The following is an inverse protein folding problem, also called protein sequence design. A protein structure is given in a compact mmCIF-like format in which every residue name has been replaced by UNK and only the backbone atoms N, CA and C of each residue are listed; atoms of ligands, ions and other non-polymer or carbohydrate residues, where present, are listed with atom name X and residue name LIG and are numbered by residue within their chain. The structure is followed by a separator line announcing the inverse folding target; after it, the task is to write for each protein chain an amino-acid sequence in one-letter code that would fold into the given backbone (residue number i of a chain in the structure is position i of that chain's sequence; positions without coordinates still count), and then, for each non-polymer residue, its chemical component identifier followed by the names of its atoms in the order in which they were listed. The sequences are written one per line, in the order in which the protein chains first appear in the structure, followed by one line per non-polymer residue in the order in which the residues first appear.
data_IF_679306197235
#
_entry.id   IF_679306197235
#
_cell.length_a   1.000
_cell.length_b   1.000
_cell.length_c   1.000
_cell.angle_alpha   90.00
_cell.angle_beta   90.00
_cell.angle_gamma   90.00
#
_symmetry.space_group_name_H-M   'P 1'
#
loop_
_entity.id
_entity.type
_entity.pdbx_description
1 polymer ?
#
# COMPACT_ATOMS: atom_id res chain seq x y z
N UNK A 1 -16.25 20.23 11.14
CA UNK A 1 -15.18 19.36 11.76
C UNK A 1 -15.03 19.56 13.37
N UNK A 2 -14.85 19.12 14.00
CA UNK A 2 -14.36 18.97 15.51
C UNK A 2 -13.45 18.40 16.17
N UNK A 3 -12.03 18.75 16.72
CA UNK A 3 -11.36 17.91 17.05
C UNK A 3 -10.67 16.63 16.62
N UNK A 4 -10.11 16.95 15.08
CA UNK A 4 -10.13 16.12 14.01
C UNK A 4 -10.91 15.12 13.89
N UNK A 5 -12.24 14.87 14.07
CA UNK A 5 -13.26 14.03 13.53
C UNK A 5 -14.34 14.99 12.67
N UNK A 6 -15.23 15.06 11.63
CA UNK A 6 -16.13 14.84 11.32
C UNK A 6 -17.74 14.54 11.97
N UNK A 7 -17.81 16.50 12.35
CA UNK A 7 -18.90 16.60 13.37
C UNK A 7 -20.31 16.60 12.84
N UNK A 8 -20.25 16.83 11.20
CA UNK A 8 -21.75 16.93 10.73
C UNK A 8 -21.42 16.76 9.30
N UNK A 9 -22.19 16.12 8.01
CA UNK A 9 -22.59 16.13 7.08
C UNK A 9 -23.12 16.44 6.37
N UNK A 10 -23.66 17.35 5.34
CA UNK A 10 -25.47 17.66 5.07
C UNK A 10 -24.99 19.01 4.12
N UNK A 11 -26.21 19.01 3.67
CA UNK A 11 -26.56 20.75 2.89
C UNK A 11 -25.82 21.83 3.45
N UNK A 12 -25.44 23.10 2.87
CA UNK A 12 -24.90 23.72 3.29
C UNK A 12 -25.72 24.46 4.81
N UNK A 13 -27.31 24.77 4.04
CA UNK A 13 -27.98 25.16 5.19
C UNK A 13 -29.05 24.15 6.15
N UNK A 14 -28.27 22.53 6.36
CA UNK A 14 -28.43 22.20 7.22
C UNK A 14 -27.36 22.06 8.18
N UNK A 15 -25.69 22.27 7.40
CA UNK A 15 -24.72 22.29 8.64
C UNK A 15 -24.58 23.65 9.41
N UNK A 16 -25.05 24.73 8.52
CA UNK A 16 -25.06 26.25 9.15
C UNK A 16 -26.55 26.69 10.14
N UNK A 17 -27.48 25.59 9.89
CA UNK A 17 -28.27 25.46 10.89
C UNK A 17 -27.66 24.65 12.59
N UNK A 18 -26.28 24.42 13.05
CA UNK A 18 -26.10 23.59 13.60
C UNK A 18 -25.87 24.99 15.02
N UNK A 19 -25.93 24.98 16.31
CA UNK A 19 -25.04 26.06 17.04
C UNK A 19 -23.63 26.27 16.99
N UNK A 20 -22.82 25.05 16.88
CA UNK A 20 -21.73 24.62 17.02
C UNK A 20 -21.26 25.53 15.70
N UNK A 21 -21.71 25.40 14.65
CA UNK A 21 -21.11 26.31 13.29
C UNK A 21 -20.89 27.89 13.06
N UNK A 22 -22.02 28.18 14.58
CA UNK A 22 -21.93 29.67 14.54
C UNK A 22 -20.39 30.15 14.78
N UNK A 23 -19.83 29.63 15.38
CA UNK A 23 -18.37 30.17 15.90
C UNK A 23 -16.97 29.63 15.21
N UNK A 24 -17.59 28.24 14.09
CA UNK A 24 -16.55 27.61 13.48
C UNK A 24 -15.89 28.42 12.40
N UNK A 25 -14.54 28.10 12.09
CA UNK A 25 -13.78 28.74 10.99
C UNK A 25 -14.42 28.22 9.70
N UNK A 26 -14.78 29.03 8.72
CA UNK A 26 -15.53 28.28 7.16
C UNK A 26 -14.21 28.34 6.20
N UNK A 27 -14.11 27.18 5.70
CA UNK A 27 -13.37 26.82 4.48
C UNK A 27 -13.83 26.82 3.13
N UNK A 28 -13.85 27.80 1.91
CA UNK A 28 -15.09 27.67 1.37
C UNK A 28 -13.59 27.32 0.40
N UNK A 29 -14.08 26.24 -0.38
CA UNK A 29 -13.54 24.86 -1.81
C UNK A 29 -13.96 26.05 -3.41
N UNK A 30 -14.79 26.90 -3.23
CA UNK A 30 -14.94 27.03 -4.31
C UNK A 30 -15.55 26.02 -5.37
N UNK A 31 -16.81 25.38 -4.95
CA UNK A 31 -17.45 24.33 -5.93
C UNK A 31 -16.48 23.06 -6.76
N UNK A 32 -15.31 23.55 -6.17
CA UNK A 32 -14.08 21.98 -6.16
C UNK A 32 -14.84 20.63 -5.36
N UNK A 33 -14.23 19.40 -5.82
CA UNK A 33 -14.74 18.19 -5.48
C UNK A 33 -13.97 17.68 -3.98
N UNK A 34 -14.53 17.42 -3.32
CA UNK A 34 -13.97 16.74 -1.95
C UNK A 34 -14.09 15.56 -1.38
N UNK A 35 -13.24 14.40 -1.80
CA UNK A 35 -13.05 12.94 -1.37
C UNK A 35 -12.74 12.40 -0.04
N UNK A 36 -12.94 11.65 0.48
CA UNK A 36 -12.10 11.18 1.48
C UNK A 36 -10.67 11.07 0.90
N UNK A 37 -9.64 11.73 2.29
CA UNK A 37 -8.52 10.95 1.79
C UNK A 37 -8.47 9.70 1.46
N UNK A 38 -7.20 9.16 0.61
CA UNK A 38 -6.54 8.73 -0.31
C UNK A 38 -6.31 7.45 0.79
N UNK A 39 -6.38 6.08 0.99
CA UNK A 39 -5.64 5.09 1.83
C UNK A 39 -5.13 4.34 1.24
N UNK A 40 -3.96 4.38 0.74
CA UNK A 40 -2.89 3.56 -0.05
C UNK A 40 -2.43 2.24 0.53
N UNK A 41 -2.97 1.37 0.59
CA UNK A 41 -3.09 -0.20 1.25
C UNK A 41 -1.83 -0.84 1.17
N UNK A 42 -0.89 -0.46 0.52
CA UNK A 42 0.40 -1.19 -0.32
C UNK A 42 1.63 -0.40 -0.73
N UNK A 43 2.39 0.27 -0.16
CA UNK A 43 3.51 0.47 -0.01
C UNK A 43 5.11 -0.49 0.41
N UNK A 44 6.65 0.32 -0.39
CA UNK A 44 7.51 0.10 0.59
C UNK A 44 8.10 1.54 0.59
N UNK A 45 7.34 2.13 1.75
CA UNK A 45 7.94 3.34 2.04
C UNK A 45 9.64 3.59 2.35
N UNK A 46 10.35 2.78 2.80
CA UNK A 46 11.52 2.51 2.94
C UNK A 46 12.30 2.09 2.49
N UNK A 47 13.18 2.82 1.70
CA UNK A 47 14.00 2.30 0.69
C UNK A 47 15.53 3.47 0.36
N UNK A 48 16.56 3.02 0.33
CA UNK A 48 17.36 4.31 0.04
C UNK A 48 18.03 4.59 -1.08
N UNK A 49 17.53 4.00 -2.10
CA UNK A 49 17.63 4.59 -3.46
C UNK A 49 16.87 4.39 -4.56
N UNK A 50 16.89 4.77 -5.60
CA UNK A 50 15.82 4.22 -7.29
C UNK A 50 16.93 3.45 -7.45
N UNK A 51 15.71 2.72 -8.42
CA UNK A 51 16.21 1.96 -9.49
C UNK A 51 16.37 2.43 -11.37
N UNK A 52 16.75 3.71 -11.58
CA UNK A 52 16.58 4.37 -12.50
C UNK A 52 17.32 3.71 -13.82
N UNK A 53 18.72 3.23 -13.39
CA UNK A 53 19.39 2.55 -14.33
C UNK A 53 18.90 1.40 -14.56
N UNK A 54 18.01 0.61 -13.75
CA UNK A 54 17.60 -0.72 -14.15
C UNK A 54 16.69 -0.81 -14.99
N UNK A 55 15.64 0.43 -14.73
CA UNK A 55 14.62 0.68 -15.54
C UNK A 55 15.38 1.11 -16.93
N UNK A 56 16.22 1.91 -17.14
CA UNK A 56 17.11 2.26 -18.40
C UNK A 56 17.28 0.68 -19.05
N UNK A 57 17.76 -0.19 -18.48
CA UNK A 57 18.12 -1.47 -18.93
C UNK A 57 16.92 -2.43 -19.47
N UNK A 58 16.06 -2.17 -19.00
CA UNK A 58 14.48 -3.02 -18.96
C UNK A 58 14.11 -2.79 -20.45
N UNK A 59 14.16 -1.30 -20.35
CA UNK A 59 13.84 -0.43 -21.48
C UNK A 59 14.87 -0.97 -23.00
N UNK A 60 16.12 -1.19 -22.50
CA UNK A 60 16.89 -1.57 -24.02
C UNK A 60 16.56 -2.76 -23.93
N UNK A 61 15.54 -3.70 -23.75
CA UNK A 61 15.66 -5.08 -23.71
C UNK A 61 16.00 -5.83 -22.37
N UNK A 62 16.83 -5.62 -21.65
CA UNK A 62 17.86 -6.40 -20.90
C UNK A 62 16.78 -7.24 -20.35
N UNK A 63 17.02 -8.81 -20.09
CA UNK A 63 16.20 -9.73 -19.55
C UNK A 63 16.38 -9.27 -18.09
N UNK A 64 15.48 -10.05 -17.09
CA UNK A 64 15.67 -10.06 -15.45
C UNK A 64 16.99 -11.03 -15.83
N UNK A 65 17.18 -11.84 -15.74
CA UNK A 65 18.69 -12.22 -15.50
C UNK A 65 20.09 -11.48 -15.63
N UNK A 66 19.77 -11.00 -16.68
CA UNK A 66 20.76 -10.07 -17.13
C UNK A 66 21.12 -9.10 -15.74
N UNK A 67 19.92 -8.26 -15.72
CA UNK A 67 19.73 -7.50 -14.82
C UNK A 67 20.47 -7.61 -12.90
N UNK A 68 19.78 -8.53 -12.99
CA UNK A 68 20.38 -9.33 -11.82
C UNK A 68 22.26 -10.25 -11.52
N UNK A 69 22.27 -10.30 -13.09
CA UNK A 69 24.56 -11.07 -13.06
C UNK A 69 24.73 -9.37 -13.14
N UNK A 70 24.31 -8.27 -13.70
CA UNK A 70 24.94 -7.21 -13.01
C UNK A 70 24.40 -6.50 -12.25
N UNK A 71 24.34 -7.32 -10.76
CA UNK A 71 24.20 -6.87 -9.58
C UNK A 71 22.70 -6.09 -9.16
N UNK A 72 22.16 -5.87 -10.61
CA UNK A 72 20.66 -5.65 -10.06
C UNK A 72 19.22 -6.18 -8.96
N UNK A 73 18.48 -5.82 -9.14
CA UNK A 73 16.69 -6.47 -8.29
C UNK A 73 17.11 -6.30 -7.36
N UNK A 74 16.40 -6.73 -6.58
CA UNK A 74 15.86 -6.46 -5.25
C UNK A 74 16.66 -6.62 -4.22
N UNK A 75 17.69 -7.60 -4.31
CA UNK A 75 19.18 -7.51 -3.80
C UNK A 75 20.20 -6.50 -3.58
N UNK A 76 20.03 -5.41 -4.57
CA UNK A 76 20.85 -4.05 -5.07
C UNK A 76 19.91 -3.31 -4.04
N UNK A 77 18.62 -3.23 -3.72
CA UNK A 77 18.20 -2.45 -2.93
C UNK A 77 18.29 -2.94 -1.57
N UNK A 78 18.66 -4.18 -1.10
CA UNK A 78 18.80 -4.46 0.08
C UNK A 78 19.97 -4.36 0.45
N UNK A 79 21.14 -4.22 -0.24
CA UNK A 79 22.81 -3.94 -0.20
C UNK A 79 22.47 -2.43 0.28
N UNK A 80 22.13 -1.60 -0.90
CA UNK A 80 21.70 -0.03 -0.57
C UNK A 80 21.10 0.52 0.71
N UNK A 81 20.10 -0.14 1.11
CA UNK A 81 19.33 0.05 2.46
C UNK A 81 19.80 -0.37 3.41
N UNK A 82 21.04 -1.82 3.40
CA UNK A 82 21.39 -1.81 4.83
C UNK A 82 23.06 -0.84 5.24
N UNK A 83 23.28 -0.57 3.56
CA UNK A 83 24.24 0.61 4.02
C UNK A 83 24.56 2.08 3.93
N UNK A 84 22.99 2.36 4.16
CA UNK A 84 22.55 3.48 4.54
C UNK A 84 22.54 4.02 5.26
N UNK A 85 22.70 5.22 5.56
CA UNK A 85 22.25 5.72 7.27
C UNK A 85 20.87 6.50 7.33
N UNK A 86 20.39 6.28 8.87
CA UNK A 86 19.10 6.29 9.09
C UNK A 86 18.40 7.38 8.93
N UNK A 87 19.26 8.60 8.91
CA UNK A 87 19.02 10.02 8.40
C UNK A 87 18.92 9.77 6.82
N UNK A 88 19.44 9.37 5.94
CA UNK A 88 19.29 9.38 5.04
C UNK A 88 17.36 8.55 4.24
N UNK A 89 17.57 7.44 5.30
CA UNK A 89 16.49 6.64 5.55
C UNK A 89 14.79 8.06 5.55
N UNK A 90 15.38 8.04 6.52
CA UNK A 90 14.45 9.38 7.08
C UNK A 90 13.81 10.49 5.71
N UNK A 91 14.79 11.09 5.59
CA UNK A 91 15.32 12.33 4.53
C UNK A 91 14.37 11.49 3.59
N UNK A 92 14.28 10.54 2.82
CA UNK A 92 13.96 9.82 1.58
C UNK A 92 12.39 10.10 1.72
N UNK A 93 12.21 9.02 2.88
CA UNK A 93 10.71 8.83 3.22
C UNK A 93 10.04 10.29 3.63
N UNK A 94 10.68 10.89 4.17
CA UNK A 94 9.85 12.09 4.67
C UNK A 94 9.59 13.12 3.35
N UNK A 95 10.13 12.91 2.24
CA UNK A 95 9.99 13.55 0.72
C UNK A 95 9.04 12.67 0.17
N UNK A 96 8.70 11.27 0.49
CA UNK A 96 7.67 10.88 -0.13
C UNK A 96 6.48 10.87 0.52
N UNK A 97 6.60 11.02 1.85
CA UNK A 97 4.90 11.12 2.86
C UNK A 97 4.81 12.78 2.09
N UNK A 98 5.31 13.68 2.13
CA UNK A 98 5.28 14.79 1.17
C UNK A 98 4.69 14.84 0.24
N UNK A 99 5.05 13.94 -0.76
CA UNK A 99 4.37 13.86 -1.90
C UNK A 99 3.21 12.80 -1.57
N UNK A 100 2.99 12.20 -1.16
CA UNK A 100 2.02 11.13 -0.39
C UNK A 100 0.63 12.59 -0.44
N UNK A 101 1.06 13.18 0.67
CA UNK A 101 -0.18 14.31 0.64
C UNK A 101 -0.45 15.31 -0.32
N UNK A 102 0.57 15.35 -0.98
CA UNK A 102 0.58 16.43 -2.35
C UNK A 102 -0.38 16.16 -2.98
N UNK A 103 -0.61 14.39 -3.34
CA UNK A 103 -1.45 13.73 -4.10
C UNK A 103 -2.92 13.25 -3.46
N UNK A 104 -3.31 13.54 -2.42
CA UNK A 104 -4.17 13.75 -1.39
C UNK A 104 -4.45 12.17 -0.57
N UNK A 105 -3.48 11.99 -0.53
CA UNK A 105 -3.17 10.33 0.57
C UNK A 105 -2.97 11.31 1.64
N UNK A 106 -3.98 10.47 2.67
CA UNK A 106 -3.99 10.80 4.29
C UNK A 106 -3.61 9.55 5.09
N UNK A 107 -3.36 8.10 4.49
CA UNK A 107 -3.44 7.04 5.39
C UNK A 107 -2.12 6.60 4.37
N UNK A 108 -1.45 5.83 4.86
CA UNK A 108 -0.35 4.64 3.73
C UNK A 108 -0.21 3.29 4.92
N UNK A 109 -0.25 1.99 3.62
CA UNK A 109 0.82 1.22 4.81
C UNK A 109 1.92 1.26 4.38
N UNK A 110 3.04 0.48 5.50
CA UNK A 110 4.42 0.84 5.22
C UNK A 110 5.11 -0.86 5.48
N UNK A 111 5.61 -1.57 4.22
CA UNK A 111 5.70 -2.62 4.42
C UNK A 111 7.34 -2.50 4.75
N UNK A 112 8.33 -3.94 5.25
CA UNK A 112 9.81 -3.49 5.53
C UNK A 112 9.48 -4.53 4.29
N UNK A 113 11.11 -5.13 4.48
CA UNK A 113 11.53 -6.53 3.51
C UNK A 113 12.46 -5.44 2.82
N UNK A 114 13.06 -5.03 2.49
CA UNK A 114 14.30 -4.40 2.09
C UNK A 114 15.67 -4.44 3.15
N UNK A 115 15.25 -5.39 4.27
CA UNK A 115 16.24 -5.20 4.99
C UNK A 115 17.06 -7.04 4.92
N UNK A 116 16.19 -7.57 4.97
CA UNK A 116 16.18 -9.29 5.19
C UNK A 116 17.44 -10.09 5.84
N UNK A 117 17.64 -9.33 7.03
CA UNK A 117 18.45 -9.46 8.22
C UNK A 117 17.47 -9.19 9.66
N UNK A 118 17.88 -9.61 10.60
CA UNK A 118 17.07 -9.41 11.99
C UNK A 118 17.31 -7.70 12.12
N UNK A 119 18.31 -7.45 12.40
CA UNK A 119 18.85 -5.94 12.65
C UNK A 119 18.26 -4.82 11.91
N UNK A 120 18.60 -5.12 10.19
CA UNK A 120 17.93 -4.26 8.96
C UNK A 120 16.59 -3.82 8.76
N UNK A 121 15.69 -5.32 9.55
CA UNK A 121 13.76 -5.32 9.67
C UNK A 121 13.59 -4.64 10.55
N UNK A 122 14.21 -5.08 11.59
CA UNK A 122 13.73 -4.10 12.87
C UNK A 122 13.70 -2.84 12.84
N UNK A 123 14.81 -1.91 12.02
CA UNK A 123 15.90 -0.61 12.02
C UNK A 123 14.67 0.00 11.38
N UNK A 124 13.71 -1.07 9.90
CA UNK A 124 12.80 -0.46 8.99
C UNK A 124 11.39 -0.08 9.83
N UNK A 125 11.17 -0.80 10.65
CA UNK A 125 10.09 -1.17 11.19
C UNK A 125 9.89 0.22 12.09
N UNK A 126 10.92 0.20 13.27
CA UNK A 126 11.55 1.41 14.06
C UNK A 126 11.59 2.68 14.02
N UNK A 127 11.96 2.69 12.27
CA UNK A 127 11.83 4.14 11.53
C UNK A 127 10.77 4.23 10.71
N UNK A 128 9.95 3.57 10.94
CA UNK A 128 8.18 4.03 10.65
C UNK A 128 7.36 4.39 11.77
N UNK A 129 7.92 3.72 12.53
CA UNK A 129 7.10 4.10 14.41
C UNK A 129 7.95 5.07 14.71
N UNK A 130 8.88 5.71 14.58
CA UNK A 130 9.36 7.26 15.08
C UNK A 130 8.80 7.95 13.75
N UNK A 131 8.72 7.89 12.43
CA UNK A 131 8.28 8.76 11.40
C UNK A 131 6.61 9.24 11.95
N UNK A 132 5.70 7.78 12.14
CA UNK A 132 4.43 7.92 12.74
C UNK A 132 4.13 9.55 13.62
N UNK A 133 4.87 9.92 14.46
CA UNK A 133 5.44 10.67 15.53
C UNK A 133 5.38 12.44 15.00
N UNK A 134 5.90 12.37 13.94
CA UNK A 134 7.01 13.05 13.28
C UNK A 134 6.27 13.82 11.96
N UNK A 135 5.11 12.96 11.58
CA UNK A 135 4.03 13.78 10.58
C UNK A 135 2.49 13.37 10.44
N UNK A 136 1.80 13.95 9.73
CA UNK A 136 0.71 14.08 9.92
C UNK A 136 0.29 12.92 9.26
N UNK A 137 0.29 11.82 7.97
CA UNK A 137 0.11 10.96 7.31
C UNK A 137 0.01 9.55 8.82
N UNK A 138 -1.07 9.28 8.68
CA UNK A 138 -1.15 7.73 9.48
C UNK A 138 -0.16 7.18 8.78
N UNK A 139 0.67 6.23 8.99
CA UNK A 139 1.56 5.28 9.10
C UNK A 139 1.01 3.70 9.67
N UNK A 140 0.97 2.99 8.44
CA UNK A 140 0.18 1.58 9.26
C UNK A 140 1.45 0.31 8.64
N UNK A 141 2.17 0.07 9.82
CA UNK A 141 3.42 -0.69 9.61
C UNK A 141 2.79 -2.26 9.19
N UNK A 142 3.68 -2.63 8.19
CA UNK A 142 3.81 -4.33 8.03
C UNK A 142 5.14 -5.01 7.63
N UNK A 143 4.82 -5.74 8.97
CA UNK A 143 6.41 -6.67 8.51
C UNK A 143 6.35 -7.89 7.42
N UNK A 144 7.48 -7.66 6.72
CA UNK A 144 7.54 -7.78 5.31
C UNK A 144 9.23 -8.82 5.33
N UNK A 145 9.91 -9.69 6.10
CA UNK A 145 10.86 -9.75 6.66
C UNK A 145 10.62 -11.38 5.56
N UNK A 146 9.76 -11.79 5.21
CA UNK A 146 9.77 -13.28 3.82
C UNK A 146 9.72 -12.31 2.74
N UNK A 147 9.84 -11.25 2.18
CA UNK A 147 9.81 -10.47 0.69
C UNK A 147 10.74 -11.44 -0.37
N UNK A 148 12.16 -12.09 -0.23
CA UNK A 148 12.85 -12.99 -0.72
C UNK A 148 13.97 -13.42 -0.04
N UNK A 149 14.56 -14.85 -0.07
CA UNK A 149 15.58 -14.91 0.60
C UNK A 149 17.00 -14.33 0.15
N UNK A 150 17.35 -13.90 1.42
CA UNK A 150 18.48 -13.06 1.39
C UNK A 150 19.90 -13.62 0.30
N UNK A 151 20.79 -12.79 0.05
CA UNK A 151 21.99 -13.36 -0.98
C UNK A 151 22.97 -14.61 0.43
N UNK A 152 22.64 -14.26 1.51
CA UNK A 152 23.47 -15.18 1.85
C UNK A 152 22.97 -16.29 2.22
N UNK A 153 21.96 -16.79 1.79
CA UNK A 153 21.22 -18.41 1.95
C UNK A 153 20.61 -18.91 0.36
N UNK A 154 21.01 -18.09 -0.20
CA UNK A 154 20.24 -17.93 -1.81
C UNK A 154 21.21 -19.23 -2.91
N UNK A 155 21.08 -19.70 -3.19
CA UNK A 155 21.57 -21.32 -3.81
C UNK A 155 22.56 -22.53 -2.87
N UNK A 156 22.21 -22.53 -1.28
CA UNK A 156 22.83 -23.34 -0.42
C UNK A 156 21.44 -23.83 -0.10
N UNK A 157 22.12 -25.24 -0.61
CA UNK A 157 21.17 -26.27 -0.09
C UNK A 157 20.13 -26.36 1.58
N UNK A 158 19.48 -26.41 1.29
CA UNK A 158 18.38 -25.60 2.80
C UNK A 158 17.87 -24.17 3.41
N UNK A 159 18.76 -23.65 2.10
CA UNK A 159 19.02 -21.90 2.52
C UNK A 159 17.44 -21.13 2.95
N UNK A 160 16.29 -21.92 2.10
CA UNK A 160 15.15 -20.60 2.11
C UNK A 160 14.16 -21.19 3.25
N UNK A 161 14.48 -22.59 3.89
CA UNK A 161 13.96 -23.25 4.76
C UNK A 161 14.83 -22.57 5.88
N UNK A 162 16.25 -22.14 6.36
CA UNK A 162 17.09 -21.89 7.47
C UNK A 162 16.73 -20.35 7.91
N UNK A 163 16.23 -19.63 6.46
CA UNK A 163 16.02 -18.09 6.35
C UNK A 163 14.37 -18.28 7.19
N UNK A 164 13.98 -19.30 6.69
CA UNK A 164 12.11 -19.01 6.88
C UNK A 164 12.27 -18.96 8.59
N UNK A 165 13.14 -20.06 9.30
CA UNK A 165 13.25 -20.45 10.55
C UNK A 165 13.76 -19.29 11.49
N UNK A 166 14.79 -18.45 10.46
CA UNK A 166 15.10 -17.29 11.14
C UNK A 166 13.59 -16.37 10.99
N UNK A 167 13.05 -15.81 10.25
CA UNK A 167 12.18 -14.54 10.38
C UNK A 167 11.02 -15.37 11.44
N UNK A 168 10.36 -16.78 11.28
CA UNK A 168 10.20 -16.84 12.49
C UNK A 168 10.26 -16.98 14.09
N UNK A 169 11.75 -17.53 14.33
CA UNK A 169 12.40 -17.45 15.61
C UNK A 169 12.67 -16.86 15.98
N UNK A 170 13.15 -15.96 15.04
CA UNK A 170 14.17 -14.66 15.80
C UNK A 170 13.32 -12.99 15.04
N UNK A 171 13.03 -12.95 13.95
CA UNK A 171 12.51 -11.60 13.96
C UNK A 171 11.06 -11.55 14.50
N UNK A 172 9.90 -12.44 14.22
CA UNK A 172 8.76 -12.16 14.56
C UNK A 172 8.42 -12.14 15.88
N UNK A 173 9.29 -12.80 16.95
CA UNK A 173 9.21 -12.29 18.33
C UNK A 173 9.57 -11.24 18.39
N UNK A 174 10.81 -10.42 18.12
CA UNK A 174 11.35 -9.02 18.54
C UNK A 174 10.58 -8.10 17.80
N UNK A 175 10.01 -8.23 16.82
CA UNK A 175 9.08 -7.25 16.24
C UNK A 175 7.64 -7.13 17.12
N UNK A 176 7.35 -8.31 17.63
CA UNK A 176 5.89 -8.29 18.33
C UNK A 176 6.62 -7.72 19.68
N UNK A 177 7.86 -8.19 20.40
CA UNK A 177 7.71 -7.64 21.50
C UNK A 177 7.85 -6.31 21.65
N UNK A 178 8.45 -5.20 20.21
CA UNK A 178 8.52 -4.09 20.49
C UNK A 178 7.24 -3.15 19.52
N UNK A 179 6.15 -4.17 19.24
CA UNK A 179 5.09 -3.46 19.12
C UNK A 179 5.43 -2.28 17.39
N UNK A 180 6.01 -3.25 16.73
CA UNK A 180 6.66 -2.43 15.64
C UNK A 180 5.46 -2.83 14.22
N UNK A 181 4.72 -3.95 14.42
CA UNK A 181 3.78 -3.94 13.32
C UNK A 181 2.82 -4.26 13.35
N UNK A 182 1.83 -4.27 12.73
CA UNK A 182 0.45 -4.50 12.59
C UNK A 182 -0.25 -5.87 11.95
N UNK A 183 1.02 -5.96 11.09
CA UNK A 183 0.86 -7.15 9.90
C UNK A 183 1.85 -7.57 9.63
N UNK A 184 1.70 -8.70 9.58
CA UNK A 184 3.08 -9.97 8.92
C UNK A 184 2.77 -10.14 7.15
N UNK A 185 3.23 -10.07 6.10
CA UNK A 185 3.11 -10.31 5.16
C UNK A 185 4.48 -11.15 4.20
N UNK A 186 3.75 -12.09 3.10
CA UNK A 186 4.90 -12.78 2.89
C UNK A 186 4.77 -12.73 1.36
N UNK A 187 5.61 -12.76 0.50
CA UNK A 187 5.99 -12.71 -0.90
C UNK A 187 6.20 -14.27 -0.94
N UNK A 188 4.14 -14.80 -1.48
CA UNK A 188 4.27 -16.36 -2.03
C UNK A 188 4.22 -16.32 -3.70
N UNK A 189 5.50 -16.72 -3.92
CA UNK A 189 5.69 -16.99 -6.09
C UNK A 189 6.88 -17.41 -5.99
N UNK A 190 6.55 -17.98 -7.26
CA UNK A 190 8.08 -18.40 -7.73
C UNK A 190 8.92 -17.75 -7.50
N UNK A 191 10.35 -18.00 -7.59
CA UNK A 191 11.30 -17.74 -7.13
C UNK A 191 11.70 -17.01 -5.75
N UNK A 192 10.09 -16.59 -4.59
CA UNK A 192 10.10 -16.01 -3.52
C UNK A 192 10.22 -17.36 -2.39
N UNK A 193 8.70 -17.58 -1.82
CA UNK A 193 8.55 -18.09 -0.87
C UNK A 193 7.56 -19.33 -1.18
N UNK A 194 7.74 -20.79 -0.79
CA UNK A 194 6.66 -21.80 -1.15
C UNK A 194 5.26 -21.05 -0.26
N UNK A 195 3.66 -22.22 -0.99
CA UNK A 195 3.35 -21.98 -0.26
C UNK A 195 3.51 -22.66 1.36
N UNK A 196 3.79 -23.40 1.63
CA UNK A 196 4.23 -24.56 2.40
C UNK A 196 4.76 -23.23 3.91
N UNK A 197 6.04 -22.66 3.13
CA UNK A 197 6.71 -21.34 3.93
C UNK A 197 5.85 -20.49 4.06
N UNK A 198 5.35 -19.65 3.45
CA UNK A 198 3.87 -18.65 3.78
C UNK A 198 3.00 -19.26 4.97
N UNK A 199 2.43 -20.68 4.76
CA UNK A 199 2.14 -20.85 5.80
C UNK A 199 2.11 -20.63 7.02
N UNK A 200 3.38 -21.22 6.94
CA UNK A 200 4.27 -21.29 8.77
C UNK A 200 4.46 -20.18 8.98
N UNK A 201 5.23 -18.83 8.29
CA UNK A 201 5.27 -17.99 8.57
C UNK A 201 4.33 -16.86 8.95
N UNK A 202 2.85 -17.15 8.00
CA UNK A 202 1.53 -16.12 8.47
C UNK A 202 1.03 -16.90 10.01
N UNK A 203 0.99 -18.15 9.84
CA UNK A 203 0.78 -18.94 11.26
C UNK A 203 1.49 -18.16 12.44
N UNK A 204 2.70 -18.08 12.56
CA UNK A 204 3.28 -17.67 13.54
C UNK A 204 3.33 -16.12 13.76
N UNK A 205 3.30 -15.27 12.79
CA UNK A 205 2.64 -13.82 12.61
C UNK A 205 1.33 -13.90 13.32
N UNK A 206 0.69 -14.79 13.01
CA UNK A 206 -0.94 -14.79 14.20
C UNK A 206 -0.37 -15.37 15.25
N UNK A 207 0.02 -15.89 15.74
CA UNK A 207 0.61 -16.35 17.27
C UNK A 207 1.10 -15.09 17.90
N UNK A 208 1.83 -14.03 17.15
CA UNK A 208 2.19 -12.90 17.70
C UNK A 208 1.33 -11.99 17.77
N UNK A 209 -0.32 -12.15 17.10
CA UNK A 209 -1.09 -10.92 16.86
C UNK A 209 -1.07 -10.07 15.56
N UNK A 210 0.06 -10.86 14.90
CA UNK A 210 -0.22 -9.89 13.50
C UNK A 210 -1.04 -10.10 12.78
N UNK A 211 -1.56 -9.41 11.80
CA UNK A 211 -2.57 -9.81 11.18
C UNK A 211 -1.93 -10.55 9.55
N UNK A 212 -2.19 -11.73 8.76
CA UNK A 212 -1.99 -12.10 7.74
C UNK A 212 -1.99 -11.27 6.74
N UNK A 213 -1.43 -10.69 5.57
CA UNK A 213 -1.15 -10.63 4.20
C UNK A 213 -0.63 -11.23 3.49
N UNK A 214 -0.85 -11.16 2.02
CA UNK A 214 -0.08 -11.81 1.15
C UNK A 214 0.19 -10.93 -0.39
N UNK A 215 1.40 -10.97 -0.83
CA UNK A 215 1.88 -10.92 -1.79
C UNK A 215 1.25 -12.12 -2.51
N UNK A 216 0.64 -12.15 -3.42
CA UNK A 216 -0.03 -13.41 -3.93
C UNK A 216 -0.48 -13.43 -5.61
N UNK A 217 0.16 -13.83 -6.52
CA UNK A 217 -0.06 -14.38 -7.81
C UNK A 217 0.26 -13.70 -8.40
N UNK A 218 1.17 -12.48 -8.31
CA UNK A 218 1.97 -11.56 -9.21
C UNK A 218 2.72 -12.39 -10.35
N UNK A 219 3.63 -13.05 -10.38
CA UNK A 219 4.14 -13.86 -11.58
C UNK A 219 3.99 -14.97 -11.73
N UNK A 220 3.35 -15.80 -11.31
CA UNK A 220 2.96 -17.29 -11.10
C UNK A 220 1.19 -17.61 -10.20
N UNK A 221 0.73 -18.69 -10.66
CA UNK A 221 -0.20 -18.74 -9.70
C UNK A 221 0.64 -20.76 -8.85
N UNK A 222 0.22 -20.00 -7.76
CA UNK A 222 0.76 -20.27 -6.69
C UNK A 222 -0.28 -20.82 -5.03
N UNK A 223 -1.17 -20.45 -5.41
CA UNK A 223 -3.05 -20.14 -4.57
C UNK A 223 -2.07 -19.71 -3.10
N UNK A 224 -1.83 -18.71 -3.59
CA UNK A 224 -1.51 -18.05 -2.25
C UNK A 224 -2.64 -17.50 -1.69
N UNK A 225 -3.63 -16.63 -2.82
CA UNK A 225 -4.85 -16.47 -2.83
C UNK A 225 -5.67 -17.08 -1.83
N UNK A 226 -5.74 -18.77 -2.16
CA UNK A 226 -6.09 -19.22 -1.17
C UNK A 226 -5.83 -20.07 0.35
N UNK A 227 -4.85 -19.30 0.01
CA UNK A 227 -4.19 -19.47 1.31
C UNK A 227 -4.13 -18.51 2.00
N UNK A 228 -4.63 -16.77 1.81
CA UNK A 228 -4.73 -16.06 2.16
C UNK A 228 -6.19 -16.15 2.91
N UNK A 229 -7.14 -16.50 2.31
CA UNK A 229 -8.40 -16.77 2.47
C UNK A 229 -8.61 -17.84 3.68
N UNK A 230 -7.99 -19.08 3.50
CA UNK A 230 -7.72 -19.92 4.42
C UNK A 230 -6.88 -19.33 5.89
N UNK A 231 -6.60 -18.61 5.97
CA UNK A 231 -5.61 -17.94 6.85
C UNK A 231 -6.77 -16.87 7.41
N UNK A 232 -7.68 -16.09 7.09
CA UNK A 232 -7.94 -14.91 7.02
C UNK A 232 -7.74 -13.98 7.26
N UNK A 233 -6.81 -13.71 6.15
CA UNK A 233 -5.84 -12.55 5.68
C UNK A 233 -6.49 -11.28 5.39
N UNK A 234 -5.81 -10.05 6.30
CA UNK A 234 -6.72 -8.44 5.86
C UNK A 234 -6.34 -8.45 3.96
N UNK A 235 -5.48 -8.51 3.54
CA UNK A 235 -5.16 -8.55 1.94
C UNK A 235 -4.78 -9.65 1.18
N UNK A 236 -5.08 -9.97 -0.09
CA UNK A 236 -4.23 -10.74 -0.99
C UNK A 236 -3.99 -9.59 -2.02
N UNK A 237 -2.28 -9.42 -2.48
CA UNK A 237 -2.36 -8.39 -2.75
C UNK A 237 -1.89 -8.34 -4.36
N UNK A 238 -1.66 -7.50 -5.29
CA UNK A 238 -1.33 -8.39 -6.99
C UNK A 238 -2.75 -8.81 -7.52
N UNK A 239 -2.56 -10.25 -8.09
CA UNK A 239 -3.36 -10.80 -8.24
C UNK A 239 -3.65 -11.05 -9.87
N UNK A 240 -2.89 -11.06 -10.61
CA UNK A 240 -2.34 -10.94 -11.89
C UNK A 240 -2.86 -12.43 -12.32
N UNK A 241 -2.41 -13.02 -11.59
CA UNK A 241 -2.47 -14.91 -12.27
C UNK A 241 -3.34 -15.45 -11.37
N UNK A 242 -4.23 -15.20 -11.02
CA UNK A 242 -5.63 -15.51 -10.45
C UNK A 242 -6.95 -16.06 -11.25
N UNK A 243 -7.76 -17.21 -11.12
CA UNK A 243 -8.59 -18.07 -11.72
C UNK A 243 -9.73 -18.23 -11.28
N UNK A 244 -10.32 -18.23 -11.81
CA UNK A 244 -11.88 -18.54 -11.15
C UNK A 244 -12.39 -19.19 -9.86
N UNK A 245 -11.63 -20.21 -9.31
CA UNK A 245 -11.85 -20.29 -8.40
C UNK A 245 -11.10 -19.73 -7.04
N UNK A 246 -10.00 -18.50 -7.48
CA UNK A 246 -9.79 -17.92 -6.22
C UNK A 246 -10.33 -16.65 -6.38
N UNK A 247 -11.31 -16.06 -7.49
CA UNK A 247 -12.06 -15.19 -7.72
C UNK A 247 -13.39 -15.75 -6.64
N UNK A 248 -13.35 -16.72 -6.51
CA UNK A 248 -14.67 -17.06 -6.06
C UNK A 248 -14.39 -17.47 -4.41
N UNK A 249 -13.40 -17.59 -4.16
CA UNK A 249 -12.93 -17.85 -2.51
C UNK A 249 -12.50 -16.31 -2.31
N UNK A 250 -11.84 -15.61 -2.74
CA UNK A 250 -11.93 -13.88 -2.27
C UNK A 250 -13.48 -13.11 -2.30
N UNK A 251 -14.60 -13.29 -3.05
CA UNK A 251 -15.47 -13.31 -2.86
C UNK A 251 -16.90 -13.67 -2.18
N UNK A 252 -16.36 -15.12 -1.45
CA UNK A 252 -16.97 -15.32 -0.21
C UNK A 252 -16.31 -15.34 1.13
N UNK A 253 -15.29 -14.14 0.99
CA UNK A 253 -14.52 -14.05 2.24
C UNK A 253 -14.45 -12.96 2.35
N UNK A 254 -14.12 -12.30 3.58
CA UNK A 254 -13.64 -10.86 4.43
C UNK A 254 -12.59 -10.42 4.00
N UNK A 255 -11.80 -11.24 2.81
CA UNK A 255 -9.94 -10.50 2.81
C UNK A 255 -10.40 -9.95 1.54
N UNK A 256 -9.54 -8.45 1.41
CA UNK A 256 -9.51 -7.79 0.45
C UNK A 256 -8.48 -8.08 -0.97
N UNK A 257 -9.05 -7.65 -2.13
CA UNK A 257 -8.40 -8.16 -3.39
C UNK A 257 -7.88 -6.56 -2.99
N UNK A 258 -6.07 -6.70 -3.13
CA UNK A 258 -5.73 -4.97 -3.46
C UNK A 258 -4.77 -5.01 -5.18
N UNK A 259 -5.11 -4.24 -5.62
CA UNK A 259 -4.71 -4.75 -6.54
C UNK A 259 -3.84 -3.32 -7.06
N UNK A 260 -2.98 -3.78 -8.04
CA UNK A 260 -1.53 -2.50 -8.45
C UNK A 260 -1.19 -2.32 -9.81
N UNK A 261 -1.65 -1.87 -10.36
CA UNK A 261 -1.92 -1.57 -11.39
C UNK A 261 -1.09 -0.25 -12.29
N UNK A 262 -0.06 -0.12 -11.43
CA UNK A 262 0.93 0.71 -11.04
C UNK A 262 2.59 0.20 -11.52
N UNK A 263 2.21 -1.11 -11.08
CA UNK A 263 3.31 -1.99 -11.39
C UNK A 263 3.16 -2.65 -12.35
N UNK A 264 1.93 -3.22 -13.03
CA UNK A 264 2.02 -3.65 -14.28
C UNK A 264 2.58 -2.91 -15.69
N UNK A 265 1.40 -1.31 -15.32
CA UNK A 265 2.01 -0.20 -15.69
C UNK A 265 3.49 -0.01 -16.25
N UNK A 266 3.97 -0.04 -15.14
CA UNK A 266 5.68 0.21 -14.75
C UNK A 266 6.67 -0.87 -15.40
N UNK A 267 5.94 -1.97 -15.19
CA UNK A 267 6.64 -3.12 -16.08
C UNK A 267 6.30 -3.43 -17.47
N UNK A 268 5.61 -2.42 -17.97
CA UNK A 268 5.24 -2.62 -19.76
C UNK A 268 4.06 -4.30 -19.92
N UNK A 269 4.11 -4.55 -18.91
CA UNK A 269 3.08 -5.77 -18.94
C UNK A 269 1.75 -5.44 -19.13
N UNK A 270 0.97 -6.45 -19.86
CA UNK A 270 0.08 -6.94 -20.27
C UNK A 270 -1.70 -7.33 -19.87
N UNK A 271 -0.67 -7.87 -18.73
CA UNK A 271 -1.46 -9.00 -18.15
C UNK A 271 -2.18 -8.43 -16.72
N UNK A 272 -2.98 -7.47 -16.30
CA UNK A 272 -3.31 -6.94 -15.46
C UNK A 272 -4.65 -8.01 -14.53
N UNK A 273 -4.37 -7.50 -13.27
CA UNK A 273 -5.37 -8.56 -12.63
C UNK A 273 -6.52 -8.00 -13.13
N UNK A 274 -7.72 -9.06 -13.04
CA UNK A 274 -9.12 -9.37 -13.51
C UNK A 274 -10.21 -8.52 -12.32
N UNK A 275 -9.53 -6.96 -12.37
CA UNK A 275 -10.94 -6.10 -11.29
C UNK A 275 -12.11 -6.34 -11.45
N UNK A 276 -12.79 -6.30 -12.75
CA UNK A 276 -14.23 -6.62 -13.33
C UNK A 276 -14.50 -7.84 -12.52
N UNK A 277 -14.17 -8.75 -13.22
CA UNK A 277 -14.55 -10.02 -12.80
C UNK A 277 -14.67 -10.54 -10.98
N UNK A 278 -13.60 -9.81 -10.55
CA UNK A 278 -13.56 -9.78 -8.78
C UNK A 278 -14.91 -9.22 -8.43
N UNK A 279 -15.39 -7.58 -9.04
CA UNK A 279 -16.34 -6.46 -8.59
C UNK A 279 -17.68 -7.31 -8.68
N UNK A 280 -17.87 -8.04 -9.89
CA UNK A 280 -19.12 -8.56 -10.44
C UNK A 280 -19.20 -9.82 -9.54
N UNK A 281 -18.28 -10.70 -9.49
CA UNK A 281 -18.62 -11.85 -8.14
C UNK A 281 -18.69 -11.08 -6.77
N UNK A 282 -18.15 -9.95 -6.18
CA UNK A 282 -18.73 -9.11 -5.14
C UNK A 282 -17.43 -9.26 -3.83
N UNK A 283 -16.29 -9.66 -4.97
CA UNK A 283 -15.17 -9.21 -4.09
C UNK A 283 -14.77 -7.78 -3.64
N UNK A 284 -14.12 -7.64 -2.08
CA UNK A 284 -13.44 -6.56 -1.94
C UNK A 284 -12.48 -6.24 -2.36
N UNK A 285 -12.41 -5.17 -3.56
CA UNK A 285 -11.53 -4.80 -4.25
C UNK A 285 -11.18 -3.76 -3.39
N UNK A 286 -9.47 -3.46 -3.49
CA UNK A 286 -8.92 -2.03 -3.01
C UNK A 286 -8.06 -1.75 -3.85
N UNK A 287 -7.32 -0.55 -3.95
CA UNK A 287 -6.47 0.00 -5.14
C UNK A 287 -5.05 0.35 -4.06
N UNK A 288 -3.77 0.49 -4.69
CA UNK A 288 -2.90 0.61 -3.51
C UNK A 288 -1.90 0.97 -4.78
N UNK A 289 -0.71 2.13 -4.49
CA UNK A 289 0.04 2.20 -5.44
C UNK A 289 1.48 1.28 -5.83
N UNK A 290 1.82 0.64 -4.69
CA UNK A 290 2.59 -0.18 -4.70
C UNK A 290 3.81 0.49 -4.81
N UNK A 291 3.87 1.29 -4.13
CA UNK A 291 5.01 2.44 -4.08
C UNK A 291 6.25 2.05 -3.80
N UNK A 292 7.31 1.58 -4.69
CA UNK A 292 8.70 0.98 -4.51
C UNK A 292 9.70 1.19 -5.70
N UNK A 293 11.28 1.14 -5.38
CA UNK A 293 12.10 1.67 -6.02
C UNK A 293 11.92 0.96 -7.20
N UNK A 294 11.26 -0.13 -7.31
CA UNK A 294 11.71 -1.52 -8.53
C UNK A 294 10.62 -1.57 -9.67
N UNK A 295 9.81 -1.65 -9.13
CA UNK A 295 8.54 -1.56 -10.06
C UNK A 295 6.94 -0.41 -9.93
N UNK A 296 7.11 0.25 -9.13
CA UNK A 296 6.42 1.27 -8.93
C UNK A 296 6.85 2.28 -8.19
N UNK A 297 7.34 3.32 -9.16
CA UNK A 297 8.35 4.47 -8.65
C UNK A 297 7.24 5.82 -8.46
N UNK A 298 6.11 5.74 -8.15
CA UNK A 298 4.78 6.67 -7.77
C UNK A 298 4.16 6.74 -6.65
N UNK A 299 3.52 7.64 -6.35
CA UNK A 299 3.05 8.10 -4.89
C UNK A 299 1.73 8.60 -5.42
N UNK A 300 1.14 8.66 -7.05
CA UNK A 300 0.35 9.37 -7.36
C UNK A 300 -0.94 8.45 -7.24
N UNK A 301 -1.75 8.40 -6.28
CA UNK A 301 -3.36 7.58 -6.55
C UNK A 301 -3.89 8.24 -7.63
N UNK A 302 -4.24 9.50 -7.72
CA UNK A 302 -5.04 10.05 -9.47
C UNK A 302 -4.48 9.12 -10.49
N UNK A 303 -3.31 8.95 -10.87
CA UNK A 303 -2.98 7.89 -11.55
C UNK A 303 -2.99 6.29 -11.49
N UNK A 304 -3.14 6.09 -10.15
CA UNK A 304 -3.33 4.24 -9.95
C UNK A 304 -5.29 4.43 -10.15
N UNK A 305 -5.63 5.19 -10.22
CA UNK A 305 -7.37 5.60 -10.17
C UNK A 305 -7.57 5.71 -12.38
N UNK A 306 -6.43 6.16 -12.77
CA UNK A 306 -6.61 6.42 -14.16
C UNK A 306 -6.55 4.68 -15.00
N UNK A 307 -5.04 4.16 -14.17
CA UNK A 307 -4.95 3.27 -14.54
C UNK A 307 -6.31 2.31 -14.07
N UNK A 308 -6.57 1.81 -13.46
CA UNK A 308 -7.97 1.34 -12.66
C UNK A 308 -9.19 1.68 -13.80
N UNK A 309 -9.26 2.78 -14.13
CA UNK A 309 -10.39 2.97 -15.42
C UNK A 309 -10.03 2.74 -16.61
N UNK A 310 -8.71 2.81 -17.10
CA UNK A 310 -8.75 2.33 -17.90
C UNK A 310 -7.96 0.66 -18.74
N UNK A 311 -7.10 0.17 -17.48
CA UNK A 311 -6.59 -1.25 -18.23
C UNK A 311 -7.41 -1.95 -16.94
N UNK A 312 -7.93 -1.73 -15.34
CA UNK A 312 -8.68 -2.80 -14.91
C UNK A 312 -10.59 -2.69 -15.00
N UNK A 313 -10.59 -1.74 -16.24
CA UNK A 313 -12.20 -1.22 -16.31
C UNK A 313 -13.32 -1.03 -15.27
N UNK A 314 -12.37 -0.53 -14.15
CA UNK A 314 -13.27 0.04 -13.23
C UNK A 314 -14.08 1.55 -13.33
N UNK A 315 -15.35 2.05 -13.23
CA UNK A 315 -15.57 3.37 -13.35
C UNK A 315 -14.81 4.17 -12.35
N UNK A 316 -15.27 5.16 -12.19
CA UNK A 316 -14.18 5.94 -11.18
C UNK A 316 -14.67 5.82 -9.75
N UNK A 317 -16.01 6.11 -9.75
CA UNK A 317 -16.61 5.59 -8.55
C UNK A 317 -16.05 4.42 -8.05
N UNK A 318 -16.03 3.11 -8.76
CA UNK A 318 -15.34 1.66 -7.91
C UNK A 318 -14.02 2.09 -7.39
N UNK A 319 -13.24 2.87 -8.50
CA UNK A 319 -11.74 3.34 -8.54
C UNK A 319 -11.49 3.75 -7.01
N UNK A 320 -12.31 4.88 -7.00
CA UNK A 320 -12.38 5.86 -5.74
C UNK A 320 -12.52 5.35 -4.25
N UNK A 321 -13.76 4.55 -4.62
CA UNK A 321 -14.21 3.52 -3.15
C UNK A 321 -13.35 2.31 -2.99
N UNK A 322 -12.24 2.24 -4.06
CA UNK A 322 -11.10 1.22 -4.30
C UNK A 322 -10.04 1.73 -3.27
N UNK A 323 -9.95 3.12 -3.43
CA UNK A 323 -8.16 3.62 -2.98
C UNK A 323 -8.72 4.52 -1.78
N UNK A 324 -10.01 4.53 -1.13
CA UNK A 324 -10.54 5.14 -0.23
C UNK A 324 -10.94 4.26 0.85
N UNK A 325 -12.45 3.62 0.85
CA UNK A 325 -13.05 2.70 2.24
C UNK A 325 -12.44 1.35 1.67
N UNK A 326 -12.54 0.95 0.62
CA UNK A 326 -11.87 -0.09 0.59
C UNK A 326 -10.51 -0.45 0.93
N UNK A 327 -9.36 0.52 0.61
CA UNK A 327 -8.38 0.75 1.24
C UNK A 327 -8.00 0.53 2.80
N UNK A 328 -8.74 1.49 3.21
CA UNK A 328 -9.19 1.47 5.06
C UNK A 328 -9.67 0.05 5.43
N UNK A 329 -10.12 -0.78 4.17
CA UNK A 329 -11.19 -2.08 4.90
C UNK A 329 -10.05 -2.87 5.27
N UNK A 330 -9.35 -3.12 3.92
CA UNK A 330 -7.96 -3.73 3.63
C UNK A 330 -6.97 -3.29 4.65
N UNK A 331 -6.75 -2.13 5.50
CA UNK A 331 -5.93 -1.84 6.75
C UNK A 331 -6.94 -2.50 7.99
N UNK A 332 -7.96 -2.44 8.18
CA UNK A 332 -8.76 -2.53 9.31
C UNK A 332 -9.01 -0.87 10.02
N UNK A 333 -9.26 0.08 9.11
CA UNK A 333 -9.18 1.18 9.65
C UNK A 333 -10.51 1.70 9.00
N UNK A 334 -11.75 0.94 8.18
CA UNK A 334 -13.02 1.29 7.33
C UNK A 334 -14.01 2.23 9.05
N UNK A 335 -13.59 1.87 9.83
CA UNK A 335 -14.39 2.65 10.51
C UNK A 335 -13.95 4.23 11.38
N UNK A 336 -12.57 4.33 10.73
CA UNK A 336 -11.99 5.39 11.28
C UNK A 336 -11.77 6.58 10.18
N UNK A 337 -11.32 5.86 8.85
CA UNK A 337 -11.01 6.57 7.99
C UNK A 337 -11.47 6.05 6.52
N UNK A 338 -11.59 6.73 5.22
CA UNK A 338 -11.84 6.21 3.84
C UNK A 338 -13.30 6.25 3.89
N UNK A 339 -14.19 7.26 4.34
CA UNK A 339 -15.41 7.63 3.83
C UNK A 339 -15.49 9.37 4.64
N UNK A 340 -16.36 10.14 4.09
CA UNK A 340 -17.06 11.09 4.71
C UNK A 340 -17.68 10.81 6.06
N UNK A 341 -17.95 10.42 6.59
CA UNK A 341 -19.15 10.11 7.90
C UNK A 341 -18.81 10.66 8.90
N UNK A 342 -19.98 10.98 9.38
CA UNK A 342 -19.70 11.37 11.60
C UNK A 342 -19.10 10.89 12.42
N UNK A 343 -18.47 11.28 12.86
CA UNK A 343 -17.52 10.59 13.95
C UNK A 343 -15.97 9.84 13.49
N UNK A 344 -15.90 10.15 11.99
CA UNK A 344 -15.03 9.53 11.26
C UNK A 344 -13.34 10.44 11.50
N UNK A 345 -12.12 10.21 11.13
CA UNK A 345 -11.60 11.44 10.82
C UNK A 345 -11.49 12.39 9.81
N UNK A 346 -11.26 13.42 9.91
CA UNK A 346 -11.54 14.72 9.32
C UNK A 346 -10.07 15.00 7.95
N UNK A 347 -10.18 13.43 7.20
CA UNK A 347 -9.31 13.50 6.27
C UNK A 347 -9.90 13.30 5.18
N UNK A 348 -9.63 14.58 4.40
CA UNK A 348 -9.91 15.27 3.08
C UNK A 348 -8.62 15.38 1.80
N UNK A 349 -9.40 15.21 1.05
CA UNK A 349 -8.91 15.55 -0.55
C UNK A 349 -9.59 16.27 -1.21
N UNK A 350 -8.74 17.45 -1.08
CA UNK A 350 -10.07 18.22 -2.72
C UNK A 350 -9.43 18.54 -3.71
N UNK A 351 -10.11 18.34 -5.01
CA UNK A 351 -9.39 18.36 -6.47
C UNK A 351 -10.17 19.45 -6.59
N UNK A 352 -9.27 20.23 -8.18
CA UNK A 352 -9.57 21.10 -8.93
C UNK A 352 -10.11 21.00 -10.37
N UNK A 353 -11.03 20.29 -10.04
CA UNK A 353 -12.18 19.55 -10.77
C UNK A 353 -14.17 19.94 -10.54
N UNK A 354 -14.90 20.17 -11.27
CA UNK A 354 -16.39 20.32 -11.00
C UNK A 354 -16.60 18.93 -11.08
N UNK A 355 -16.27 17.92 -11.26
CA UNK A 355 -16.66 16.34 -11.49
C UNK A 355 -15.96 15.43 -10.59
N UNK A 356 -15.91 14.12 -9.97
CA UNK A 356 -14.96 13.17 -9.29
C UNK A 356 -14.44 12.40 -10.65
N UNK A 357 -15.36 12.23 -11.47
CA UNK A 357 -15.36 11.70 -12.62
C UNK A 357 -13.63 12.20 -13.52
N UNK A 358 -13.55 13.29 -13.10
CA UNK A 358 -12.48 14.24 -13.50
C UNK A 358 -11.00 13.76 -13.20
N UNK A 359 -11.48 13.49 -12.31
CA UNK A 359 -9.46 13.24 -11.01
C UNK A 359 -9.33 12.16 -11.59
N UNK A 360 -9.94 10.73 -12.30
CA UNK A 360 -8.95 10.05 -12.83
C UNK A 360 -8.85 10.08 -14.47
N UNK A 361 -9.52 10.73 -15.08
CA UNK A 361 -9.56 11.15 -16.15
C UNK A 361 -8.44 12.50 -16.81
N UNK A 362 -8.04 12.94 -15.85
CA UNK A 362 -6.70 13.97 -16.54
C UNK A 362 -5.76 13.01 -16.06
N UNK A 363 -5.15 12.20 -16.49
CA UNK A 363 -4.47 11.07 -16.57
C UNK A 363 -2.59 12.49 -16.43
N UNK A 364 -2.18 12.33 -15.26
CA UNK A 364 -0.05 12.26 -15.60
C UNK A 364 -0.40 13.84 -14.75
N UNK A 365 -1.87 14.40 -14.71
CA UNK A 365 -1.93 16.04 -13.82
C UNK A 365 -1.77 15.58 -12.52
N UNK A 366 -1.72 16.16 -11.75
CA UNK A 366 -2.06 16.55 -10.34
C UNK A 366 -2.72 17.74 -10.20
N UNK A 367 -4.00 17.33 -9.80
CA UNK A 367 -5.31 18.18 -9.23
C UNK A 367 -5.86 18.28 -8.00
N UNK A 368 -5.01 17.59 -7.35
CA UNK A 368 -4.85 17.78 -6.17
C UNK A 368 -4.80 19.54 -5.64
N UNK A 369 -5.54 20.37 -5.37
CA UNK A 369 -5.38 21.40 -4.64
C UNK A 369 -5.22 21.30 -3.34
N UNK A 370 -5.50 20.59 -2.12
CA UNK A 370 -5.28 20.59 -0.84
C UNK A 370 -5.75 19.43 0.19
N UNK A 371 -5.09 19.08 0.81
CA UNK A 371 -5.04 17.88 1.29
C UNK A 371 -5.47 17.90 2.93
N UNK A 372 -6.48 17.98 3.77
CA UNK A 372 -6.38 17.50 5.00
C UNK A 372 -6.73 16.67 6.13
N UNK A 373 -5.95 16.64 7.28
CA UNK A 373 -5.64 15.48 7.96
C UNK A 373 -5.66 15.71 9.18
N UNK A 374 -7.44 15.10 9.65
CA UNK A 374 -8.04 15.64 11.08
C UNK A 374 -8.36 16.77 11.21
N UNK A 375 -8.96 17.08 9.99
CA UNK A 375 -9.15 18.92 9.79
C UNK A 375 -7.83 20.00 9.68
N UNK A 376 -7.00 19.25 9.78
CA UNK A 376 -5.52 20.40 9.69
C UNK A 376 -5.52 20.39 8.71
N UNK A 377 -5.19 21.20 7.06
CA UNK A 377 -3.91 21.38 6.36
C UNK A 377 -2.77 20.90 6.31
N UNK A 378 -2.50 19.66 5.43
CA UNK A 378 -1.45 19.58 5.88
C UNK A 378 -0.69 19.80 4.03
N UNK A 379 -1.54 20.17 3.16
CA UNK A 379 -0.70 20.30 1.90
C UNK A 379 -1.91 21.23 1.25
N UNK A 380 -1.36 22.40 0.85
CA UNK A 380 -2.02 22.87 0.02
C UNK A 380 -1.37 23.71 -1.18
N UNK A 381 -1.81 23.59 -2.81
CA UNK A 381 -1.39 24.40 -3.66
C UNK A 381 -1.15 25.76 -3.51
N UNK A 382 -0.36 26.89 -3.99
CA UNK A 382 -0.16 27.89 -4.06
C UNK A 382 -0.76 28.38 -5.45
#
# INVERSE_FOLDING_TARGET
MRDGRIAAVGTRRTVEARSESKKAEKLDIGGRVALPGFVDSHTHLIHAASRAEEYELKIRGASYEEIARKGGGILNSVKKLRAATKDALKQRARAALEAFASHGTTTIEAKSGYGLDAASELNILTLQKEMREQQPIDIVSTFLGAHVVPEEFRGKAGGAELYTTIVMEKMLPEVAAQDLAEFCDVFCDRGAFTRQQAKRILTEGKRHRLLPRLHAEQLSRTRATQLGVELGAASCDHLEQINSSDITALAGSQTAATLLPGCDFHLGLKNYAPARKLIDAGAIVALATDYNPGTSPTVSMPMILSLACTQLRMTPAEAIAAATINGAYALRREKIVGSIEVDKQADLAVFEVEDYREIPYYFGENRCWMTLKRGEIIYMQD
#
